data_IF_482659127854
#
_entry.id   IF_482659127854
#
_cell.length_a   1.000
_cell.length_b   1.000
_cell.length_c   1.000
_cell.angle_alpha   90.00
_cell.angle_beta   90.00
_cell.angle_gamma   90.00
#
_symmetry.space_group_name_H-M   'P 1'
#
loop_
_entity.id
_entity.type
_entity.pdbx_description
1 polymer ?
#
# COMPACT_ATOMS: atom_id res chain seq x y z
N UNK A 1 7.58 14.24 13.92
CA UNK A 1 7.38 12.68 13.97
C UNK A 1 6.92 11.74 12.82
N UNK A 2 7.74 11.51 12.07
CA UNK A 2 7.51 10.59 10.75
C UNK A 2 6.82 9.04 11.34
N UNK A 3 5.48 9.17 10.75
CA UNK A 3 4.14 7.72 11.13
C UNK A 3 4.43 7.14 10.15
N UNK A 4 4.59 5.76 10.03
CA UNK A 4 4.65 5.24 8.66
C UNK A 4 3.74 3.99 9.29
N UNK A 5 2.49 3.25 8.54
CA UNK A 5 1.59 2.14 8.62
C UNK A 5 1.70 1.28 7.49
N UNK A 6 1.75 0.49 7.66
CA UNK A 6 1.69 -0.68 6.86
C UNK A 6 0.46 -1.72 6.70
N UNK A 7 -0.46 -1.70 5.94
CA UNK A 7 -1.11 -2.96 6.48
C UNK A 7 -1.05 -3.95 5.18
N UNK A 8 -0.99 -5.22 5.74
CA UNK A 8 -1.00 -6.34 4.54
C UNK A 8 -2.23 -7.31 5.22
N UNK A 9 -2.88 -7.76 4.38
CA UNK A 9 -3.60 -9.01 4.12
C UNK A 9 -3.68 -9.36 2.77
N UNK A 10 -4.11 -11.08 3.38
CA UNK A 10 -4.27 -11.81 2.14
C UNK A 10 -5.55 -11.91 1.77
N UNK A 11 -5.82 -12.31 0.09
CA UNK A 11 -7.32 -11.71 -0.66
C UNK A 11 -8.16 -13.07 -0.28
N UNK A 12 -7.30 -13.94 0.37
CA UNK A 12 -8.45 -15.85 0.74
C UNK A 12 -8.40 -15.93 1.97
N UNK A 13 -8.00 -15.08 2.65
CA UNK A 13 -8.61 -14.23 4.14
C UNK A 13 -10.21 -14.70 4.21
N UNK A 14 -10.90 -15.27 5.43
CA UNK A 14 -12.04 -15.42 5.11
C UNK A 14 -12.38 -14.47 6.72
N UNK A 15 -11.49 -15.09 7.88
CA UNK A 15 -11.80 -14.51 8.98
C UNK A 15 -11.78 -12.95 9.17
N UNK A 16 -10.60 -12.61 9.15
CA UNK A 16 -10.06 -11.52 9.11
C UNK A 16 -9.79 -11.18 7.60
N UNK A 17 -11.12 -11.08 6.30
CA UNK A 17 -10.80 -10.73 5.18
C UNK A 17 -10.24 -9.39 4.97
N UNK A 18 -9.95 -9.19 3.68
CA UNK A 18 -9.36 -8.28 2.90
C UNK A 18 -10.07 -6.70 2.36
N UNK A 19 -11.29 -7.18 2.25
CA UNK A 19 -12.27 -6.35 1.81
C UNK A 19 -12.65 -5.49 3.03
N UNK A 20 -12.83 -6.29 3.82
CA UNK A 20 -13.18 -5.54 5.34
C UNK A 20 -11.94 -4.71 6.13
N UNK A 21 -11.13 -5.16 5.88
CA UNK A 21 -9.71 -4.56 6.31
C UNK A 21 -9.34 -3.11 5.72
N UNK A 22 -10.03 -3.37 3.89
CA UNK A 22 -9.69 -1.81 2.99
C UNK A 22 -10.81 -1.13 3.20
N UNK A 23 -11.68 -2.04 3.98
CA UNK A 23 -12.93 -0.57 3.92
C UNK A 23 -12.76 0.09 5.28
N UNK A 24 -12.33 -0.88 6.24
CA UNK A 24 -11.51 0.07 7.31
C UNK A 24 -10.84 0.89 6.76
N UNK A 25 -9.69 0.83 6.14
CA UNK A 25 -8.84 1.87 6.24
C UNK A 25 -9.26 2.97 5.66
N UNK A 26 -10.18 2.67 4.86
CA UNK A 26 -10.39 3.42 3.63
C UNK A 26 -11.66 4.99 4.15
N UNK A 27 -12.08 4.28 5.64
CA UNK A 27 -12.94 5.05 6.67
C UNK A 27 -11.74 5.69 7.57
N UNK A 28 -10.68 5.67 8.18
CA UNK A 28 -10.39 5.89 9.00
C UNK A 28 -10.59 7.78 8.77
N UNK A 29 -10.51 8.04 10.00
CA UNK A 29 -10.67 9.53 10.25
C UNK A 29 -9.30 10.22 10.80
N UNK A 30 -9.36 11.71 10.97
CA UNK A 30 -8.25 12.26 11.36
C UNK A 30 -7.77 13.79 10.72
N UNK A 31 -7.01 14.26 11.36
CA UNK A 31 -6.86 15.83 10.70
C UNK A 31 -6.42 15.97 9.61
N UNK A 32 -6.01 14.83 8.78
CA UNK A 32 -5.49 15.12 7.08
C UNK A 32 -6.74 14.48 6.24
N UNK A 33 -7.58 13.65 6.81
CA UNK A 33 -9.18 12.88 6.42
C UNK A 33 -8.44 11.52 5.67
N UNK A 34 -7.64 10.46 6.48
CA UNK A 34 -6.48 9.76 5.89
C UNK A 34 -7.36 8.85 4.99
N UNK A 35 -8.69 8.36 5.57
CA UNK A 35 -9.37 7.36 4.53
C UNK A 35 -10.08 7.82 3.28
N UNK A 36 -10.44 9.29 3.44
CA UNK A 36 -10.83 10.16 2.22
C UNK A 36 -9.81 10.05 1.04
N UNK A 37 -8.43 10.98 1.46
CA UNK A 37 -7.36 10.97 0.44
C UNK A 37 -6.81 9.46 0.06
N UNK A 38 -6.91 8.59 0.55
CA UNK A 38 -6.38 7.23 0.40
C UNK A 38 -7.67 6.31 -0.13
N UNK A 39 -9.09 6.92 -0.41
CA UNK A 39 -9.79 6.16 -1.21
C UNK A 39 -10.06 7.08 -2.68
N UNK A 40 -9.26 7.87 -3.20
CA UNK A 40 -9.03 8.60 -4.55
C UNK A 40 -7.29 8.02 -5.02
N UNK A 41 -6.83 7.14 -4.43
CA UNK A 41 -5.66 6.81 -4.84
C UNK A 41 -6.20 5.30 -5.60
N UNK A 42 -6.02 5.23 -7.01
CA UNK A 42 -6.09 3.87 -7.14
C UNK A 42 -5.65 2.85 -6.81
N UNK A 43 -5.94 1.46 -6.84
CA UNK A 43 -5.44 0.40 -6.24
C UNK A 43 -4.55 -0.14 -7.58
N UNK A 44 -3.14 -0.49 -7.33
CA UNK A 44 -1.82 -0.76 -8.83
C UNK A 44 -1.80 -2.47 -7.92
N UNK A 45 -1.25 -3.11 -8.83
CA UNK A 45 -0.07 -4.25 -9.14
C UNK A 45 0.85 -3.31 -8.87
N UNK A 46 1.82 -4.02 -7.51
CA UNK A 46 2.94 -3.64 -6.48
C UNK A 46 4.06 -4.52 -7.21
N UNK A 47 4.94 -4.59 -7.33
CA UNK A 47 6.18 -5.99 -7.27
C UNK A 47 7.10 -4.95 -6.73
N UNK A 48 8.02 -5.67 -5.50
CA UNK A 48 9.31 -5.54 -5.41
C UNK A 48 10.33 -6.58 -5.12
N UNK A 49 11.22 -6.29 -5.34
CA UNK A 49 12.73 -6.96 -5.09
C UNK A 49 12.50 -8.32 -6.92
N UNK A 50 11.34 -7.46 -7.68
CA UNK A 50 11.40 -8.24 -9.04
C UNK A 50 10.47 -9.20 -8.64
N UNK A 51 9.26 -9.28 -7.63
CA UNK A 51 8.38 -10.43 -7.27
C UNK A 51 6.74 -9.72 -7.18
N UNK A 52 6.20 -10.07 -7.92
CA UNK A 52 4.50 -9.24 -7.51
C UNK A 52 3.76 -9.83 -6.19
N UNK A 53 3.44 -9.09 -5.19
CA UNK A 53 3.16 -9.13 -4.10
C UNK A 53 1.45 -9.35 -4.06
N UNK A 54 1.34 -8.43 -4.78
CA UNK A 54 -0.71 -8.00 -5.41
C UNK A 54 -0.77 -6.79 -4.96
N UNK A 55 -1.87 -5.96 -4.65
CA UNK A 55 -2.43 -5.17 -5.27
C UNK A 55 -1.89 -3.78 -3.87
N UNK A 56 -1.78 -2.18 -4.18
CA UNK A 56 -1.24 -1.70 -3.18
C UNK A 56 -1.93 -0.07 -3.35
N UNK A 57 -2.72 0.31 -2.04
CA UNK A 57 -3.07 1.75 -2.06
C UNK A 57 -1.97 2.53 -1.12
N UNK A 58 -1.31 3.37 -1.56
CA UNK A 58 -0.35 4.13 -0.72
C UNK A 58 -0.27 5.51 -0.93
N UNK A 59 -0.16 5.89 0.27
CA UNK A 59 -0.41 7.84 0.49
C UNK A 59 0.68 8.56 1.18
N UNK A 60 1.38 9.49 0.78
CA UNK A 60 2.25 10.38 1.62
C UNK A 60 0.94 11.78 1.68
N UNK A 61 0.88 12.05 3.35
CA UNK A 61 0.40 12.98 3.47
C UNK A 61 0.76 14.31 3.84
N UNK A 62 0.24 15.57 3.96
CA UNK A 62 0.62 16.97 4.10
C UNK A 62 1.22 17.21 5.24
N UNK A 63 0.83 16.10 6.54
CA UNK A 63 1.74 16.10 7.38
C UNK A 63 3.06 15.32 7.40
N UNK A 64 3.65 14.68 6.51
CA UNK A 64 4.17 13.56 6.29
C UNK A 64 4.49 11.89 6.69
N UNK A 65 2.55 11.85 7.43
CA UNK A 65 2.25 10.52 7.51
C UNK A 65 2.43 9.90 6.35
N UNK A 66 2.59 8.44 6.42
CA UNK A 66 2.41 7.76 5.46
C UNK A 66 1.46 6.29 5.79
N UNK A 67 0.36 6.03 4.83
CA UNK A 67 -0.24 5.05 4.92
C UNK A 67 -0.40 4.00 3.63
N UNK A 68 0.16 2.76 3.85
CA UNK A 68 0.07 1.85 3.03
C UNK A 68 -1.17 0.47 3.03
N UNK A 69 -1.84 0.45 2.09
CA UNK A 69 -2.78 -1.16 2.27
C UNK A 69 -2.15 -1.76 0.92
N UNK A 70 -2.05 -3.27 1.31
CA UNK A 70 -1.62 -4.25 0.63
C UNK A 70 -2.41 -5.38 0.57
N UNK A 71 -3.63 -5.51 -0.76
CA UNK A 71 -3.79 -6.80 -0.71
C UNK A 71 -2.94 -7.35 -0.97
N UNK A 72 -2.49 -8.68 -0.53
CA UNK A 72 -1.48 -10.01 -1.08
C UNK A 72 -2.31 -10.95 -1.70
N UNK A 73 -1.67 -11.23 -2.80
CA UNK A 73 -2.69 -11.99 -3.71
C UNK A 73 -2.70 -13.41 -3.22
N UNK A 74 -3.15 -14.26 -3.59
CA UNK A 74 -3.23 -15.92 -3.44
C UNK A 74 -2.87 -16.13 -2.24
N UNK A 75 -3.36 -15.52 -1.07
CA UNK A 75 -2.99 -15.39 0.56
C UNK A 75 -4.60 -15.73 1.32
N UNK A 76 -3.84 -16.68 2.25
CA UNK A 76 -4.97 -16.99 3.41
C UNK A 76 -4.39 -16.09 4.71
N UNK A 77 -4.75 -16.71 5.78
CA UNK A 77 -4.59 -15.48 6.86
C UNK A 77 -3.12 -15.73 7.11
N UNK A 78 -2.72 -16.72 6.78
CA UNK A 78 -1.02 -16.36 7.21
C UNK A 78 -0.31 -16.43 5.95
N UNK A 79 -0.32 -14.50 5.87
CA UNK A 79 0.54 -14.22 4.78
C UNK A 79 1.71 -15.30 4.09
N UNK A 80 2.44 -15.11 5.45
CA UNK A 80 4.16 -15.42 5.08
C UNK A 80 3.98 -16.57 4.82
N UNK A 81 3.15 -17.47 5.32
CA UNK A 81 3.06 -19.31 5.07
C UNK A 81 2.69 -19.57 3.54
N UNK A 82 2.05 -18.37 2.81
CA UNK A 82 1.45 -18.55 1.78
C UNK A 82 2.96 -17.86 0.81
N UNK A 83 3.26 -16.85 0.92
CA UNK A 83 3.98 -16.01 -0.22
C UNK A 83 5.05 -15.39 0.93
N UNK A 84 5.89 -16.70 1.58
CA UNK A 84 6.80 -16.12 1.91
C UNK A 84 8.08 -14.71 1.46
N UNK A 85 8.26 -14.85 0.46
CA UNK A 85 9.28 -14.30 -0.54
C UNK A 85 8.54 -13.18 -0.97
N UNK A 86 7.41 -12.68 -1.33
CA UNK A 86 6.87 -11.79 -1.72
C UNK A 86 6.66 -11.39 -0.37
N UNK A 87 5.87 -11.72 0.66
CA UNK A 87 5.94 -10.95 1.94
C UNK A 87 7.26 -10.09 2.77
N UNK A 88 8.05 -11.31 2.37
CA UNK A 88 9.54 -10.42 2.88
C UNK A 88 10.06 -9.56 1.96
N UNK A 89 9.74 -9.43 0.88
CA UNK A 89 10.38 -8.27 -0.12
C UNK A 89 9.04 -6.95 -0.32
N UNK A 90 8.18 -7.33 -0.02
CA UNK A 90 7.47 -5.85 0.31
C UNK A 90 7.67 -5.19 1.91
N UNK A 91 8.23 -6.42 2.84
CA UNK A 91 8.28 -5.44 4.24
C UNK A 91 9.93 -4.84 4.02
N UNK A 92 10.48 -5.62 3.46
CA UNK A 92 11.68 -4.85 2.97
C UNK A 92 12.23 -3.78 2.40
N UNK A 93 11.07 -3.44 1.59
CA UNK A 93 10.84 -2.31 1.17
C UNK A 93 10.23 -1.01 1.78
N UNK A 94 8.87 -1.76 2.22
CA UNK A 94 8.28 -1.28 3.73
C UNK A 94 9.63 -0.22 4.69
N UNK A 95 10.99 -1.60 5.43
CA UNK A 95 11.51 -0.92 6.17
C UNK A 95 12.94 0.35 5.20
N UNK A 96 12.90 -0.08 3.94
CA UNK A 96 14.09 1.00 2.87
C UNK A 96 13.40 1.90 2.99
N UNK A 97 12.15 2.21 3.18
CA UNK A 97 11.30 3.13 2.92
C UNK A 97 11.56 3.14 1.01
N UNK A 98 11.52 2.25 0.64
CA UNK A 98 11.13 1.58 -1.30
C UNK A 98 9.88 2.00 -1.50
N UNK A 99 9.25 1.49 -0.35
CA UNK A 99 7.79 1.40 -0.73
C UNK A 99 7.01 2.56 -1.24
N UNK A 100 8.28 3.74 -0.59
CA UNK A 100 7.22 5.42 -0.74
C UNK A 100 7.84 6.12 -1.98
N UNK A 101 9.29 5.66 -2.50
CA UNK A 101 9.49 6.10 -3.47
C UNK A 101 8.74 6.14 -4.66
N UNK A 102 8.52 7.20 -5.61
CA UNK A 102 8.24 7.82 -6.87
C UNK A 102 7.79 6.55 -7.70
N UNK A 103 6.32 6.22 -8.04
CA UNK A 103 6.08 5.10 -8.57
C UNK A 103 4.56 4.42 -8.20
N UNK A 104 4.93 3.79 -6.72
CA UNK A 104 3.95 3.18 -5.86
C UNK A 104 2.95 3.82 -4.80
N UNK A 105 3.75 5.14 -4.26
CA UNK A 105 3.14 6.25 -3.33
C UNK A 105 2.71 7.30 -3.97
N UNK A 106 1.79 7.84 -3.79
CA UNK A 106 0.82 9.26 -3.92
C UNK A 106 0.80 10.22 -3.55
N UNK A 107 1.13 11.64 -3.60
CA UNK A 107 1.55 12.26 -2.56
C UNK A 107 0.87 13.62 -2.24
N UNK A 108 -0.16 13.13 -1.26
CA UNK A 108 -1.31 14.24 -1.39
C UNK A 108 -1.02 16.04 -1.01
N UNK A 109 -0.30 16.35 -1.31
CA UNK A 109 0.44 17.23 -1.90
C UNK A 109 0.42 17.57 -3.38
N UNK A 110 0.00 16.90 -3.99
CA UNK A 110 0.08 16.99 -5.41
C UNK A 110 -0.93 16.70 -5.63
N UNK A 111 -1.76 17.68 -6.04
CA UNK A 111 -3.73 17.87 -6.56
C UNK A 111 -3.28 17.52 -7.85
N UNK A 112 -2.32 17.83 -8.66
CA UNK A 112 -2.82 17.16 -10.16
C UNK A 112 -1.57 15.53 -10.30
N UNK A 113 -1.82 15.18 -11.17
CA UNK A 113 -1.45 14.22 -12.15
C UNK A 113 0.18 14.08 -12.29
N UNK A 114 1.10 13.62 -11.92
CA UNK A 114 2.07 13.48 -12.59
C UNK A 114 1.75 11.88 -13.46
N UNK A 115 1.24 12.31 -14.47
CA UNK A 115 1.85 11.69 -15.60
C UNK A 115 3.15 11.70 -15.98
N UNK A 116 3.96 10.75 -15.36
CA UNK A 116 4.94 10.93 -16.36
C UNK A 116 5.56 9.32 -17.23
N UNK A 117 4.72 9.76 -18.30
CA UNK A 117 5.41 9.00 -18.98
C UNK A 117 6.96 9.62 -19.24
N UNK A 118 7.33 8.24 -18.98
CA UNK A 118 9.01 8.07 -18.96
C UNK A 118 9.59 6.45 -19.45
N UNK A 119 9.37 5.84 -20.52
CA UNK A 119 10.07 4.79 -20.91
C UNK A 119 11.22 4.57 -19.76
N UNK A 120 11.12 3.31 -19.85
CA UNK A 120 12.14 2.56 -19.23
C UNK A 120 13.01 1.91 -20.64
N UNK A 121 14.34 2.25 -20.71
CA UNK A 121 15.12 1.20 -21.55
C UNK A 121 14.84 0.26 -21.36
#
# INVERSE_FOLDING_TARGET
MLHEVLIMNGDQDYVTNSGGAEAWVLNLKGADKYGEKLRGVPSTPVKFGGVELGKMRALVYSNQARLAFIKVTEAGHSIVAYKPREVQQGFLAYLSGDLWKSGWARSSYLGEVCDRDSEMP
#
